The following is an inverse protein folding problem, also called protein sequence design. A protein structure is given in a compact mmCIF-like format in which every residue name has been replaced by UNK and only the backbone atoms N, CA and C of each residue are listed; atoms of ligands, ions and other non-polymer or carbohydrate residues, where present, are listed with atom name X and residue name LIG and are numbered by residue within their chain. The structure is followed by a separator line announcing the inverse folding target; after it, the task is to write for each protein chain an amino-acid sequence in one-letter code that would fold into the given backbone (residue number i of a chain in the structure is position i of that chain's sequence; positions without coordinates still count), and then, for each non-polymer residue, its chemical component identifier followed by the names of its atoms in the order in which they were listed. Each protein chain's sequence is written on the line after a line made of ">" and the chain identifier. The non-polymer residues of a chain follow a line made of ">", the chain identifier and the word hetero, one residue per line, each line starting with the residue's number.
data_IF_858428777565
#
_entry.id   IF_858428777565
#
_cell.length_a   1.000
_cell.length_b   1.000
_cell.length_c   1.000
_cell.angle_alpha   90.00
_cell.angle_beta   90.00
_cell.angle_gamma   90.00
#
_symmetry.space_group_name_H-M   'P 1'
#
loop_
_entity.id
_entity.type
_entity.pdbx_description
1 polymer ?
#
# COMPACT_ATOMS: atom_id res chain seq x y z
N UNK A 1 -62.98 -2.51 -18.94
CA UNK A 1 -62.38 -2.28 -17.70
C UNK A 1 -60.50 -2.39 -18.09
N UNK A 2 -60.26 -0.69 -18.17
CA UNK A 2 -58.77 -1.04 -17.90
C UNK A 2 -57.63 -1.47 -17.90
N UNK A 3 -56.68 -1.69 -18.84
CA UNK A 3 -55.61 -1.71 -18.91
C UNK A 3 -54.43 -0.97 -18.00
N UNK A 4 -53.45 -2.12 -17.91
CA UNK A 4 -52.85 -1.59 -16.71
C UNK A 4 -51.78 -1.48 -17.49
N UNK A 5 -51.53 0.11 -17.95
CA UNK A 5 -50.20 0.56 -18.28
C UNK A 5 -49.09 0.71 -17.76
N UNK A 6 -48.29 -0.45 -17.40
CA UNK A 6 -46.56 -0.10 -17.03
C UNK A 6 -46.00 0.80 -17.54
N UNK A 7 -45.89 1.65 -16.33
CA UNK A 7 -45.74 3.02 -16.12
C UNK A 7 -43.59 2.64 -15.87
N UNK A 8 -43.46 2.42 -17.35
CA UNK A 8 -41.55 3.19 -17.72
C UNK A 8 -41.10 4.24 -16.89
N UNK A 9 -40.68 3.78 -15.82
CA UNK A 9 -39.91 4.25 -14.86
C UNK A 9 -38.76 5.45 -15.93
N UNK A 10 -39.03 6.56 -16.20
CA UNK A 10 -38.34 7.87 -16.98
C UNK A 10 -36.59 7.32 -15.99
N UNK A 11 -36.07 7.10 -15.80
CA UNK A 11 -34.87 7.12 -15.49
C UNK A 11 -34.08 8.59 -15.14
N UNK A 12 -33.76 9.39 -14.47
CA UNK A 12 -33.55 10.22 -13.51
C UNK A 12 -32.11 11.19 -14.73
N UNK A 13 -31.88 11.60 -15.21
CA UNK A 13 -30.82 12.15 -15.67
C UNK A 13 -29.43 11.67 -15.28
N UNK A 14 -29.59 11.28 -13.45
CA UNK A 14 -28.19 10.79 -12.84
C UNK A 14 -28.26 9.55 -13.54
N UNK A 15 -29.39 8.79 -13.58
CA UNK A 15 -29.47 7.02 -14.16
C UNK A 15 -28.94 7.33 -15.23
N UNK A 16 -29.24 8.06 -16.14
CA UNK A 16 -28.86 8.27 -17.50
C UNK A 16 -27.27 8.55 -17.61
N UNK A 17 -26.63 9.52 -16.48
CA UNK A 17 -25.41 9.55 -16.14
C UNK A 17 -24.55 8.48 -15.63
N UNK A 18 -25.18 7.79 -14.62
CA UNK A 18 -24.77 6.46 -13.91
C UNK A 18 -24.29 5.30 -15.67
N UNK A 19 -25.41 5.25 -16.32
CA UNK A 19 -25.49 3.84 -17.23
C UNK A 19 -24.08 4.67 -18.10
N UNK A 20 -24.16 5.73 -18.42
CA UNK A 20 -22.92 6.08 -19.55
C UNK A 20 -21.78 5.81 -18.78
N UNK A 21 -21.28 6.40 -17.69
CA UNK A 21 -19.91 5.92 -16.93
C UNK A 21 -19.65 4.66 -16.69
N UNK A 22 -20.42 3.54 -16.66
CA UNK A 22 -20.86 2.23 -16.18
C UNK A 22 -20.26 1.36 -18.09
N UNK A 23 -21.08 1.83 -18.79
CA UNK A 23 -20.56 1.70 -20.29
C UNK A 23 -18.87 2.00 -20.73
N UNK A 24 -18.81 3.45 -20.23
CA UNK A 24 -17.51 3.65 -20.37
C UNK A 24 -16.27 3.00 -19.43
N UNK A 25 -16.51 2.52 -18.29
CA UNK A 25 -15.60 1.76 -17.43
C UNK A 25 -15.20 0.52 -18.14
N UNK A 26 -16.56 -0.23 -18.58
CA UNK A 26 -16.42 -1.31 -19.16
C UNK A 26 -15.59 -1.72 -20.26
N UNK A 27 -16.04 -0.36 -20.82
CA UNK A 27 -15.09 -0.10 -22.42
C UNK A 27 -13.88 0.05 -22.03
N UNK A 28 -12.98 1.18 -21.58
CA UNK A 28 -12.01 1.52 -21.45
C UNK A 28 -11.19 1.32 -20.01
N UNK A 29 -11.40 0.45 -19.25
CA UNK A 29 -10.78 0.13 -17.70
C UNK A 29 -11.52 -1.54 -17.57
N UNK A 30 -10.82 -2.07 -18.41
CA UNK A 30 -11.24 -3.48 -18.22
C UNK A 30 -10.34 -4.28 -17.28
N UNK A 31 -9.00 -4.04 -17.06
CA UNK A 31 -8.38 -4.73 -15.79
C UNK A 31 -8.22 -4.10 -14.73
N UNK A 32 -9.09 -4.85 -13.87
CA UNK A 32 -9.12 -4.48 -12.12
C UNK A 32 -7.35 -4.91 -11.98
N UNK A 33 -7.36 -4.01 -10.75
CA UNK A 33 -5.92 -4.36 -10.23
C UNK A 33 -5.87 -3.33 -8.38
N UNK A 34 -5.35 -4.23 -7.59
CA UNK A 34 -5.05 -3.23 -6.03
C UNK A 34 -3.32 -3.28 -6.52
N UNK A 35 -3.19 -1.87 -5.77
CA UNK A 35 -1.46 -1.33 -5.91
C UNK A 35 -1.53 -1.27 -4.03
N UNK A 36 -1.02 -2.46 -3.93
CA UNK A 36 -0.63 -2.70 -2.18
C UNK A 36 0.97 -1.29 -1.99
N UNK A 37 0.47 -0.53 -1.53
CA UNK A 37 1.48 0.33 -0.83
C UNK A 37 2.05 0.63 0.00
N UNK A 38 3.03 -0.62 0.30
CA UNK A 38 4.16 0.00 1.45
C UNK A 38 4.63 1.44 2.01
N UNK A 39 4.47 1.50 3.04
CA UNK A 39 4.79 3.44 3.30
C UNK A 39 6.23 3.14 2.88
N UNK A 40 6.50 4.29 1.96
CA UNK A 40 7.47 4.80 1.76
C UNK A 40 8.73 4.54 0.07
N UNK A 41 7.93 3.53 -0.31
CA UNK A 41 8.42 2.96 -1.27
C UNK A 41 7.96 3.40 -2.47
N UNK A 42 7.29 4.82 -2.41
CA UNK A 42 7.24 5.57 -3.34
C UNK A 42 5.78 5.83 -4.23
N UNK A 43 4.53 5.12 -3.53
CA UNK A 43 3.55 4.44 -3.44
C UNK A 43 2.12 6.10 -3.81
N UNK A 44 3.05 6.69 -3.23
CA UNK A 44 2.04 8.47 -3.35
C UNK A 44 2.19 8.46 -5.24
N UNK A 45 3.38 8.60 -5.49
CA UNK A 45 3.92 8.96 -7.18
C UNK A 45 2.97 8.36 -8.10
N UNK A 46 3.32 6.77 -7.45
CA UNK A 46 2.83 5.69 -8.64
C UNK A 46 1.33 5.19 -8.77
N UNK A 47 0.46 4.85 -7.14
CA UNK A 47 -0.88 5.31 -6.86
C UNK A 47 -1.49 7.02 -7.65
N UNK A 48 -0.53 7.66 -7.86
CA UNK A 48 -1.50 8.73 -8.37
C UNK A 48 -1.44 8.66 -9.65
N UNK A 49 -0.30 8.19 -10.58
CA UNK A 49 -0.11 7.61 -12.10
C UNK A 49 -1.29 6.85 -12.51
N UNK A 50 -1.52 5.82 -11.33
CA UNK A 50 -2.92 5.06 -11.67
C UNK A 50 -4.04 6.03 -11.42
N UNK A 51 -4.04 6.35 -10.45
CA UNK A 51 -5.48 7.34 -10.39
C UNK A 51 -6.19 7.69 -11.50
N UNK A 52 -5.37 8.35 -11.93
CA UNK A 52 -5.25 9.41 -13.26
C UNK A 52 -5.72 8.49 -14.63
N UNK A 53 -5.15 7.53 -14.68
CA UNK A 53 -5.62 6.24 -15.73
C UNK A 53 -6.94 5.73 -15.38
N UNK A 54 -7.47 5.69 -14.40
CA UNK A 54 -8.64 5.08 -13.60
C UNK A 54 -9.86 6.10 -13.26
N UNK A 55 -9.33 7.16 -13.86
CA UNK A 55 -9.97 8.41 -13.03
C UNK A 55 -12.02 8.34 -12.82
N UNK A 56 -12.64 7.25 -13.29
CA UNK A 56 -13.46 6.92 -13.36
C UNK A 56 -14.23 5.79 -12.59
N UNK A 57 -13.23 4.84 -12.06
CA UNK A 57 -13.16 4.04 -11.26
C UNK A 57 -12.01 3.99 -10.14
N UNK A 58 -11.67 4.33 -9.28
CA UNK A 58 -10.67 4.41 -8.55
C UNK A 58 -10.90 4.83 -7.08
N UNK A 59 -10.29 4.20 -6.09
CA UNK A 59 -10.44 4.01 -4.79
C UNK A 59 -9.01 4.30 -3.74
N UNK A 60 -8.82 4.70 -2.74
CA UNK A 60 -7.67 4.70 -2.38
C UNK A 60 -8.45 4.64 -0.56
N UNK A 61 -7.66 3.61 -0.21
CA UNK A 61 -7.63 2.92 1.37
C UNK A 61 -6.47 3.75 2.31
N UNK A 62 -6.86 5.34 2.27
CA UNK A 62 -6.13 6.23 3.06
C UNK A 62 -5.53 6.14 4.30
N UNK A 63 -3.88 6.08 4.61
CA UNK A 63 -3.72 6.22 5.98
C UNK A 63 -4.23 6.87 7.18
N UNK A 64 -3.97 7.95 6.71
CA UNK A 64 -4.66 9.12 7.68
C UNK A 64 -6.19 9.16 7.90
N UNK A 65 -6.78 9.07 6.88
CA UNK A 65 -8.27 9.12 7.11
C UNK A 65 -8.55 7.63 7.81
N UNK A 66 -8.40 6.66 7.27
CA UNK A 66 -8.62 5.51 8.05
C UNK A 66 -7.92 5.61 9.51
N UNK A 67 -7.15 5.77 9.53
CA UNK A 67 -6.16 6.08 11.44
C UNK A 67 -7.48 6.41 12.03
N UNK A 68 -7.56 7.86 11.86
CA UNK A 68 -8.37 9.08 12.58
C UNK A 68 -10.13 8.44 12.24
N UNK A 69 -10.35 7.85 11.58
CA UNK A 69 -11.69 6.85 11.36
C UNK A 69 -11.79 5.94 12.69
N UNK A 70 -10.65 4.83 12.61
CA UNK A 70 -10.45 4.22 13.65
C UNK A 70 -10.31 4.51 15.30
N UNK A 71 -9.50 5.21 15.03
CA UNK A 71 -9.20 6.47 16.78
C UNK A 71 -10.41 6.85 17.20
N UNK A 72 -11.32 7.44 16.11
CA UNK A 72 -12.63 8.17 16.68
C UNK A 72 -13.73 6.73 16.71
N UNK A 73 -13.95 5.69 16.50
CA UNK A 73 -14.54 4.57 16.40
C UNK A 73 -14.09 3.71 17.52
N UNK A 74 -12.68 4.01 18.50
CA UNK A 74 -12.44 3.30 19.26
C UNK A 74 -12.27 3.91 20.64
N UNK A 75 -12.18 4.99 20.37
CA UNK A 75 -11.70 5.84 21.53
C UNK A 75 -10.59 5.76 22.48
N UNK A 76 -9.51 4.73 21.90
CA UNK A 76 -8.22 4.54 22.54
C UNK A 76 -7.11 5.72 22.30
N UNK A 77 -6.12 6.09 23.06
CA UNK A 77 -4.92 6.87 22.96
C UNK A 77 -3.90 6.48 22.87
N UNK A 78 -3.61 4.67 22.71
CA UNK A 78 -2.50 4.14 22.46
C UNK A 78 -2.58 4.12 20.72
N UNK A 79 -1.77 4.89 20.56
CA UNK A 79 -0.91 5.35 19.19
C UNK A 79 -0.56 4.20 18.25
N UNK A 80 0.43 3.08 18.94
CA UNK A 80 0.90 2.29 18.49
C UNK A 80 0.11 0.86 18.68
N UNK A 81 -0.55 0.67 19.07
CA UNK A 81 -2.06 -0.35 19.03
C UNK A 81 -2.65 0.22 17.81
N UNK A 82 -3.48 1.24 18.03
CA UNK A 82 -4.24 2.01 16.76
C UNK A 82 -3.40 1.71 15.23
N UNK A 83 -2.14 1.77 15.44
CA UNK A 83 -1.41 1.75 14.45
C UNK A 83 -1.31 0.20 13.68
N UNK A 84 -1.25 -1.01 14.54
CA UNK A 84 -1.10 -2.04 14.37
C UNK A 84 -3.02 -2.33 13.99
N UNK A 85 -3.98 -2.38 14.70
CA UNK A 85 -5.29 -2.58 14.35
C UNK A 85 -6.13 -1.78 13.34
N UNK A 86 -5.86 -1.08 13.08
CA UNK A 86 -6.37 -0.16 12.08
C UNK A 86 -6.18 -1.11 10.27
N UNK A 87 -4.65 -1.75 10.43
CA UNK A 87 -4.56 -2.77 9.43
C UNK A 87 -5.90 -4.03 9.35
N UNK A 88 -6.50 -4.36 10.20
CA UNK A 88 -7.86 -4.84 10.15
C UNK A 88 -8.77 -4.08 9.07
N UNK A 89 -8.93 -2.80 9.81
CA UNK A 89 -10.23 -2.23 9.12
C UNK A 89 -9.59 -1.84 7.46
N UNK A 90 -8.67 -1.84 7.41
CA UNK A 90 -8.06 -1.21 6.00
C UNK A 90 -8.25 -2.57 4.64
N UNK A 91 -8.07 -3.53 5.65
CA UNK A 91 -8.32 -5.47 4.83
C UNK A 91 -9.69 -5.31 4.88
N UNK A 92 -10.84 -4.70 5.57
CA UNK A 92 -12.09 -5.02 4.77
C UNK A 92 -12.51 -3.81 4.46
N UNK A 93 -11.74 -2.40 3.76
CA UNK A 93 -11.77 -1.78 3.41
C UNK A 93 -11.86 -2.07 1.69
N UNK A 94 -10.49 -2.60 1.59
CA UNK A 94 -10.08 -3.42 0.82
C UNK A 94 -11.44 -4.64 0.13
N UNK A 95 -11.69 -5.26 1.07
CA UNK A 95 -12.72 -6.24 0.36
C UNK A 95 -13.65 -6.04 0.00
N UNK A 96 -14.39 -4.79 0.49
CA UNK A 96 -15.52 -3.98 0.38
C UNK A 96 -15.46 -3.14 -1.14
N UNK A 97 -14.32 -2.68 -1.60
CA UNK A 97 -14.14 -1.90 -2.25
C UNK A 97 -14.04 -2.86 -4.15
N UNK A 98 -13.54 -4.41 -3.70
CA UNK A 98 -13.24 -5.10 -4.20
C UNK A 98 -14.70 -6.03 -4.67
N UNK A 99 -15.60 -6.03 -3.88
CA UNK A 99 -17.06 -6.24 -3.96
C UNK A 99 -17.99 -4.77 -5.03
N UNK A 100 -17.45 -3.90 -4.62
CA UNK A 100 -17.93 -2.54 -5.11
C UNK A 100 -17.48 -2.70 -6.36
N UNK A 101 -16.60 -3.39 -7.32
CA UNK A 101 -16.08 -3.75 -8.75
C UNK A 101 -14.96 -2.58 -9.27
N UNK A 102 -14.61 -1.48 -7.90
CA UNK A 102 -13.34 -0.64 -8.04
C UNK A 102 -12.21 -1.10 -9.10
N UNK A 103 -12.08 -0.35 -10.57
CA UNK A 103 -11.24 -1.04 -11.24
C UNK A 103 -9.62 -0.52 -10.73
N UNK A 104 -9.27 0.21 -10.17
CA UNK A 104 -7.98 0.74 -9.85
C UNK A 104 -8.13 1.09 -7.57
N UNK A 105 -7.67 0.16 -7.15
CA UNK A 105 -7.40 0.12 -5.41
C UNK A 105 -6.13 0.64 -5.51
N UNK A 106 -6.12 1.34 -4.98
CA UNK A 106 -4.23 2.15 -4.24
C UNK A 106 -4.63 2.02 -2.42
N UNK A 107 -4.14 0.98 -1.83
CA UNK A 107 -3.84 0.64 -0.70
C UNK A 107 -3.16 0.44 0.19
N UNK A 108 -2.55 1.02 1.41
CA UNK A 108 -2.13 1.06 3.19
C UNK A 108 -2.25 -0.29 3.66
N UNK A 109 -2.67 -1.52 2.87
CA UNK A 109 -3.50 -3.16 3.26
C UNK A 109 -2.13 -4.06 3.07
N UNK A 110 -2.25 -4.73 4.51
CA UNK A 110 -1.58 -6.29 4.18
C UNK A 110 -2.37 -6.52 3.28
N UNK A 111 -1.32 -8.10 2.87
CA UNK A 111 -1.91 -8.82 1.69
C UNK A 111 -2.68 -9.91 2.69
N UNK A 112 -4.06 -10.20 2.56
CA UNK A 112 -5.47 -10.68 2.12
C UNK A 112 -5.09 -11.88 1.22
N UNK A 113 -5.47 -13.18 2.05
CA UNK A 113 -5.29 -14.25 1.45
C UNK A 113 -6.89 -14.50 1.19
N UNK A 114 -7.93 -14.05 2.13
CA UNK A 114 -9.04 -13.86 1.67
C UNK A 114 -9.55 -13.44 0.49
N UNK A 115 -8.97 -11.98 0.62
CA UNK A 115 -8.94 -11.15 -0.76
C UNK A 115 -8.40 -11.89 -2.22
N UNK A 116 -7.46 -12.73 -1.74
CA UNK A 116 -6.89 -13.60 -3.25
C UNK A 116 -7.42 -14.36 -3.54
N UNK A 117 -7.72 -15.55 -2.80
CA UNK A 117 -8.57 -16.60 -3.07
C UNK A 117 -10.13 -16.44 -3.71
N UNK A 118 -10.55 -15.40 -3.46
CA UNK A 118 -11.87 -14.64 -4.02
C UNK A 118 -11.39 -14.33 -5.46
N UNK A 119 -10.29 -13.12 -5.38
CA UNK A 119 -10.81 -12.23 -6.30
C UNK A 119 -9.29 -12.77 -7.08
N UNK A 120 -8.46 -12.89 -7.41
CA UNK A 120 -7.50 -13.35 -8.49
C UNK A 120 -7.58 -13.63 -9.37
N UNK A 121 -8.09 -14.26 -9.91
CA UNK A 121 -9.04 -14.22 -11.22
C UNK A 121 -9.68 -12.97 -11.58
N UNK A 122 -9.95 -12.12 -11.44
CA UNK A 122 -10.54 -10.85 -11.62
C UNK A 122 -9.28 -9.27 -11.19
N UNK A 123 -8.47 -9.36 -10.51
CA UNK A 123 -8.02 -8.59 -9.53
C UNK A 123 -6.64 -8.96 -10.21
N UNK A 124 -5.44 -8.01 -10.69
CA UNK A 124 -4.40 -7.73 -10.27
C UNK A 124 -3.55 -7.70 -9.23
N UNK A 125 -2.50 -8.36 -8.76
CA UNK A 125 -1.53 -7.77 -7.64
C UNK A 125 -0.51 -6.97 -8.31
N UNK A 126 -0.30 -5.81 -7.96
CA UNK A 126 0.70 -4.85 -8.26
C UNK A 126 1.22 -4.17 -6.74
N UNK A 127 2.71 -4.13 -6.82
CA UNK A 127 3.73 -3.49 -6.11
C UNK A 127 4.45 -2.86 -6.12
N UNK A 128 5.47 -1.83 -5.60
CA UNK A 128 6.74 -1.83 -5.67
C UNK A 128 7.12 -1.41 -3.84
N UNK A 129 8.76 -1.83 -4.26
CA UNK A 129 9.40 -1.64 -2.89
C UNK A 129 10.70 -0.93 -3.28
N UNK A 130 11.24 -0.96 -2.21
CA UNK A 130 12.46 -0.09 -1.90
C UNK A 130 13.17 -0.54 -1.27
N UNK A 131 15.34 -0.31 -1.40
CA UNK A 131 15.77 -1.22 -0.88
C UNK A 131 15.05 -0.79 0.87
N UNK A 132 15.25 -1.61 1.60
CA UNK A 132 15.06 -2.01 3.14
C UNK A 132 15.43 -0.77 4.04
N UNK A 133 16.77 -0.72 3.40
CA UNK A 133 17.47 0.12 5.17
C UNK A 133 17.30 1.56 4.48
N UNK A 134 17.10 2.10 3.03
CA UNK A 134 16.83 2.95 2.57
C UNK A 134 15.77 3.62 3.06
N UNK A 135 14.54 2.59 2.65
CA UNK A 135 13.08 2.84 2.96
C UNK A 135 12.78 2.95 4.65
N UNK A 136 13.59 2.15 5.28
CA UNK A 136 13.71 2.25 7.03
C UNK A 136 14.00 3.86 7.38
N UNK A 137 15.34 4.53 7.29
CA UNK A 137 15.96 5.86 7.36
C UNK A 137 14.49 7.22 6.24
N UNK A 138 14.07 6.50 5.48
CA UNK A 138 13.21 7.57 5.17
C UNK A 138 11.71 7.40 5.89
N UNK A 139 11.30 6.35 5.93
CA UNK A 139 10.32 6.24 7.30
C UNK A 139 10.26 7.21 8.75
N UNK A 140 11.29 6.57 9.17
CA UNK A 140 12.44 7.74 10.23
C UNK A 140 11.92 8.96 10.11
N UNK A 141 12.95 9.74 8.99
CA UNK A 141 12.96 10.81 8.52
C UNK A 141 11.26 11.74 8.66
N UNK A 142 10.88 10.64 8.16
CA UNK A 142 9.39 11.56 7.58
C UNK A 142 8.54 11.23 9.07
N UNK A 143 8.81 10.74 9.74
CA UNK A 143 7.72 10.43 10.62
C UNK A 143 8.21 11.15 12.07
N UNK A 144 9.79 11.63 12.38
CA UNK A 144 10.23 11.86 13.44
C UNK A 144 10.27 13.69 13.68
N UNK A 145 9.51 13.94 14.56
CA UNK A 145 8.87 15.60 14.74
C UNK A 145 8.11 15.84 13.86
N UNK A 146 6.86 15.13 13.25
CA UNK A 146 5.87 15.40 12.80
C UNK A 146 4.69 15.51 13.57
N UNK A 147 4.77 16.49 14.59
CA UNK A 147 3.52 16.36 15.71
C UNK A 147 1.80 16.60 15.02
N UNK A 148 1.18 15.82 15.62
CA UNK A 148 0.02 15.28 14.99
C UNK A 148 -0.49 14.36 13.76
N UNK A 149 0.68 13.68 13.16
CA UNK A 149 0.84 12.59 12.03
C UNK A 149 0.29 11.33 12.60
N UNK A 150 -0.67 10.78 12.63
CA UNK A 150 -0.47 9.31 12.87
C UNK A 150 0.41 8.54 13.08
N UNK A 151 1.21 8.60 12.62
CA UNK A 151 2.86 8.00 12.61
C UNK A 151 3.76 8.73 13.40
N UNK A 152 3.60 9.52 13.49
CA UNK A 152 4.58 10.58 14.38
C UNK A 152 5.59 9.91 15.47
N UNK A 153 6.63 10.13 15.43
CA UNK A 153 8.19 9.04 16.15
C UNK A 153 8.45 10.83 17.27
N UNK A 154 8.50 10.96 18.12
CA UNK A 154 9.06 11.78 19.45
C UNK A 154 10.96 11.62 19.68
N UNK A 155 10.92 9.88 19.15
CA UNK A 155 12.26 9.75 19.60
C UNK A 155 13.21 10.09 19.11
N UNK A 156 14.71 10.35 19.58
CA UNK A 156 15.68 10.52 18.42
C UNK A 156 15.99 9.38 18.30
N UNK A 157 16.77 9.14 17.22
CA UNK A 157 17.10 8.22 16.20
C UNK A 157 17.63 7.03 16.94
N UNK A 158 18.78 7.33 17.81
CA UNK A 158 19.51 6.11 19.10
C UNK A 158 18.83 5.53 19.93
N UNK A 159 17.45 6.68 20.55
CA UNK A 159 16.82 5.52 21.13
C UNK A 159 15.36 5.11 20.48
N UNK A 160 15.34 5.71 19.23
CA UNK A 160 14.44 4.80 18.44
C UNK A 160 14.70 3.21 17.97
N UNK A 161 16.22 3.27 17.85
CA UNK A 161 16.49 1.98 17.43
C UNK A 161 16.45 0.52 18.51
N UNK A 162 16.08 1.08 19.92
CA UNK A 162 15.82 0.08 20.96
C UNK A 162 13.87 0.29 20.86
N UNK A 163 13.18 0.54 20.18
CA UNK A 163 12.28 0.28 20.38
C UNK A 163 11.28 -0.68 20.10
N UNK A 164 10.32 -1.62 20.01
CA UNK A 164 9.59 -2.22 19.53
C UNK A 164 8.98 -1.74 18.06
N UNK A 165 8.39 -0.29 18.10
CA UNK A 165 8.37 0.48 16.82
C UNK A 165 9.38 0.32 15.63
N UNK A 166 10.49 0.43 16.16
CA UNK A 166 11.74 0.04 14.72
C UNK A 166 11.41 -1.12 14.28
N UNK A 167 11.75 -2.30 15.86
CA UNK A 167 11.59 -3.63 15.25
C UNK A 167 10.36 -4.04 14.01
N UNK A 168 9.31 -3.42 14.70
CA UNK A 168 8.33 -3.58 13.36
C UNK A 168 7.73 -2.82 12.44
N UNK A 169 8.81 -1.66 12.72
CA UNK A 169 9.15 -0.89 11.36
C UNK A 169 10.41 -1.76 10.07
N UNK A 170 11.12 -2.22 10.84
CA UNK A 170 12.38 -2.79 9.87
C UNK A 170 11.57 -4.03 9.36
N UNK A 171 11.07 -4.71 9.51
CA UNK A 171 9.90 -5.59 9.11
C UNK A 171 8.83 -5.52 8.69
N UNK A 172 8.40 -4.59 7.33
CA UNK A 172 7.31 -3.97 7.03
C UNK A 172 6.90 -5.05 6.27
N UNK A 173 7.60 -5.21 5.73
CA UNK A 173 7.23 -6.60 4.42
C UNK A 173 7.01 -7.55 5.03
N UNK A 174 7.53 -7.68 6.03
CA UNK A 174 6.87 -9.22 6.69
C UNK A 174 5.32 -8.86 6.96
N UNK A 175 5.51 -7.45 7.60
CA UNK A 175 3.55 -7.32 7.62
C UNK A 175 2.67 -7.17 6.94
N UNK A 176 3.41 -6.39 5.80
CA UNK A 176 2.03 -5.93 4.85
C UNK A 176 2.42 -7.62 4.45
N UNK A 177 3.51 -8.25 3.48
CA UNK A 177 2.93 -9.84 3.05
C UNK A 177 2.47 -10.60 3.31
N UNK A 178 3.18 -11.33 4.68
CA UNK A 178 3.25 -12.50 5.28
C UNK A 178 1.72 -12.81 5.55
N UNK A 179 0.51 -12.16 5.53
CA UNK A 179 -1.14 -12.61 5.25
C UNK A 179 -0.89 -13.03 7.14
N UNK A 180 -0.12 -12.82 8.10
CA UNK A 180 -0.43 -13.19 9.39
C UNK A 180 -1.11 -12.09 9.87
N UNK A 181 -2.24 -12.69 10.81
CA UNK A 181 -2.77 -12.03 11.71
C UNK A 181 -1.94 -10.81 12.58
N UNK A 182 -2.85 -9.68 13.16
CA UNK A 182 -2.01 -8.96 13.61
C UNK A 182 -0.89 -8.97 14.91
N UNK A 183 -1.67 -10.00 15.54
CA UNK A 183 -0.92 -10.74 16.80
C UNK A 183 0.72 -11.21 16.59
N UNK A 184 0.79 -11.95 15.32
CA UNK A 184 1.85 -12.48 14.64
C UNK A 184 3.40 -11.89 15.25
N UNK A 185 4.18 -12.28 15.38
CA UNK A 185 5.26 -11.90 15.52
C UNK A 185 6.15 -11.84 13.84
N UNK A 186 6.22 -10.69 13.69
CA UNK A 186 6.48 -10.15 12.11
C UNK A 186 8.01 -10.37 11.86
N UNK A 187 9.19 -10.81 13.04
CA UNK A 187 10.47 -10.78 12.80
C UNK A 187 10.93 -12.20 13.05
N UNK A 188 9.74 -13.22 12.49
CA UNK A 188 9.85 -14.47 12.79
C UNK A 188 10.71 -15.51 10.87
N UNK A 189 11.23 -16.18 11.24
CA UNK A 189 11.40 -16.85 10.02
C UNK A 189 9.84 -17.08 8.55
N UNK A 190 8.92 -17.47 9.42
CA UNK A 190 7.82 -17.68 9.18
C UNK A 190 7.20 -16.78 8.82
N UNK A 191 7.32 -15.60 8.76
CA UNK A 191 6.72 -14.19 8.44
C UNK A 191 7.52 -13.94 7.25
N UNK A 192 8.71 -13.51 7.04
CA UNK A 192 9.42 -13.53 5.98
C UNK A 192 9.30 -14.76 4.73
N UNK A 193 9.32 -15.67 4.87
CA UNK A 193 8.77 -17.11 4.40
C UNK A 193 7.68 -16.60 3.69
N UNK A 194 6.99 -16.22 4.20
CA UNK A 194 5.74 -16.07 4.02
C UNK A 194 5.21 -15.16 3.07
N UNK A 195 6.04 -14.09 3.73
CA UNK A 195 6.34 -12.44 2.85
C UNK A 195 6.43 -12.94 1.35
N UNK A 196 7.87 -14.27 1.72
CA UNK A 196 7.91 -14.03 -0.16
C UNK A 196 7.34 -14.99 -1.02
N UNK A 197 6.36 -15.94 -0.30
CA UNK A 197 5.52 -16.72 -0.70
C UNK A 197 4.54 -16.24 -1.62
N UNK A 198 3.84 -15.17 -0.48
CA UNK A 198 2.73 -14.29 -0.77
C UNK A 198 3.74 -12.89 -2.02
N UNK A 199 4.35 -12.70 -2.07
CA UNK A 199 4.55 -12.02 -3.32
C UNK A 199 5.10 -12.70 -4.81
N UNK A 200 5.16 -13.65 -4.65
CA UNK A 200 5.20 -14.78 -5.48
C UNK A 200 3.55 -14.77 -6.45
N UNK A 201 2.61 -14.46 -5.47
CA UNK A 201 1.38 -14.53 -6.43
C UNK A 201 0.76 -13.16 -6.89
N UNK A 202 1.93 -11.88 -6.60
CA UNK A 202 1.39 -11.15 -7.30
C UNK A 202 2.08 -11.12 -8.72
N UNK A 203 1.07 -10.19 -9.81
CA UNK A 203 1.30 -9.97 -10.91
C UNK A 203 2.50 -9.39 -11.23
N UNK A 204 2.75 -8.41 -10.13
CA UNK A 204 4.18 -7.33 -10.51
C UNK A 204 4.36 -7.04 -9.49
N UNK A 205 5.63 -7.26 -8.99
CA UNK A 205 6.83 -6.81 -8.35
C UNK A 205 7.56 -5.94 -8.43
N UNK A 206 7.56 -4.67 -8.23
CA UNK A 206 8.68 -3.53 -8.85
C UNK A 206 9.65 -3.04 -8.09
N UNK A 207 10.70 -2.41 -8.14
CA UNK A 207 12.24 -1.55 -7.29
C UNK A 207 12.00 -0.53 -7.54
N UNK A 208 11.78 0.38 -6.58
CA UNK A 208 11.75 1.61 -6.61
C UNK A 208 12.89 2.80 -7.05
N UNK A 209 14.13 1.71 -7.17
CA UNK A 209 15.43 2.38 -8.25
C UNK A 209 15.05 1.92 -9.42
N UNK A 210 14.20 1.36 -10.13
CA UNK A 210 13.86 0.63 -11.51
C UNK A 210 12.65 0.69 -12.13
N UNK A 211 12.39 2.39 -11.89
CA UNK A 211 11.27 2.34 -12.23
C UNK A 211 10.56 2.24 -13.43
N UNK A 212 11.72 2.30 -14.68
CA UNK A 212 11.34 2.53 -15.75
C UNK A 212 10.79 0.86 -16.38
N UNK A 213 11.85 0.35 -15.67
CA UNK A 213 11.26 -1.48 -15.83
C UNK A 213 9.83 -1.77 -14.82
N UNK A 214 9.68 -1.05 -14.01
CA UNK A 214 8.42 -1.31 -13.49
C UNK A 214 7.43 -0.35 -14.56
N UNK A 215 7.43 0.14 -14.87
CA UNK A 215 6.47 1.09 -16.03
C UNK A 215 6.11 0.47 -17.25
N UNK A 216 7.34 -0.23 -17.94
CA UNK A 216 7.18 -1.37 -18.87
C UNK A 216 6.62 -2.73 -18.43
N UNK A 217 6.09 -3.03 -17.37
CA UNK A 217 5.81 -4.13 -16.82
C UNK A 217 4.56 -3.69 -16.46
N UNK A 218 4.10 -2.63 -15.96
CA UNK A 218 2.95 -2.18 -15.67
C UNK A 218 2.08 -2.38 -17.28
N UNK A 219 2.81 -1.75 -18.70
CA UNK A 219 2.18 -1.51 -19.76
C UNK A 219 1.92 -3.06 -20.09
N UNK A 220 2.74 -4.34 -19.64
CA UNK A 220 2.57 -5.70 -20.33
C UNK A 220 1.87 -6.27 -19.64
N UNK A 221 1.65 -5.76 -18.34
CA UNK A 221 0.52 -6.82 -17.54
C UNK A 221 -0.67 -6.33 -16.95
N UNK A 222 -1.06 -4.81 -17.43
CA UNK A 222 -2.11 -4.02 -17.21
C UNK A 222 -2.86 -3.67 -18.56
N UNK A 223 -1.92 -3.90 -19.43
CA UNK A 223 -2.27 -3.20 -20.77
C UNK A 223 -2.52 -1.51 -21.08
N UNK A 224 -1.26 -0.73 -19.97
CA UNK A 224 -1.99 0.87 -20.47
C UNK A 224 -0.17 1.55 -19.43
N UNK A 225 0.27 2.49 -20.27
CA UNK A 225 1.14 3.15 -20.12
C UNK A 225 1.04 4.12 -18.99
N UNK A 226 1.62 4.07 -17.66
CA UNK A 226 1.77 5.18 -17.01
C UNK A 226 3.02 6.27 -16.74
N UNK A 227 2.74 7.11 -16.40
CA UNK A 227 4.08 8.55 -16.38
C UNK A 227 3.57 8.45 -15.26
N UNK A 228 5.16 8.41 -14.25
CA UNK A 228 5.46 8.57 -12.63
C UNK A 228 5.95 9.81 -12.86
N UNK A 229 5.13 10.84 -12.28
CA UNK A 229 6.10 12.06 -12.01
C UNK A 229 7.05 12.01 -10.45
N UNK A 230 8.58 12.70 -10.70
CA UNK A 230 9.39 12.91 -9.42
C UNK A 230 8.68 14.00 -8.23
N UNK A 231 8.06 13.30 -7.24
CA UNK A 231 7.51 14.50 -6.56
C UNK A 231 8.16 14.57 -5.22
N UNK A 232 9.81 14.42 -5.05
CA UNK A 232 10.95 14.24 -4.30
C UNK A 232 11.28 15.51 -3.78
N UNK A 233 10.45 16.55 -4.02
CA UNK A 233 10.82 18.18 -3.26
C UNK A 233 9.79 18.03 -1.77
N UNK A 234 10.17 17.05 -1.10
CA UNK A 234 9.89 17.09 0.62
C UNK A 234 10.75 18.55 0.78
N UNK A 235 9.90 19.57 1.34
CA UNK A 235 11.09 20.66 1.59
C UNK A 235 11.95 20.87 2.98
N UNK A 236 11.99 19.58 3.31
CA UNK A 236 13.02 19.20 4.54
C UNK A 236 14.12 18.11 4.57
N UNK A 237 14.09 17.32 2.84
CA UNK A 237 14.81 16.23 2.66
C UNK A 237 16.48 16.90 2.85
N UNK A 238 16.91 18.40 2.94
CA UNK A 238 18.05 18.94 3.55
C UNK A 238 18.63 18.39 5.20
N UNK A 239 17.67 18.23 5.98
CA UNK A 239 17.97 17.95 7.45
C UNK A 239 17.59 16.78 7.92
N UNK A 240 17.14 15.85 7.49
CA UNK A 240 17.13 14.28 7.99
C UNK A 240 18.17 13.43 7.46
N UNK A 241 18.31 12.56 8.53
CA UNK A 241 19.33 11.53 8.68
C UNK A 241 19.74 10.55 7.40
N UNK A 242 20.61 10.45 6.55
CA UNK A 242 21.36 9.81 5.54
C UNK A 242 22.14 8.50 5.87
N UNK A 243 21.89 7.21 5.31
CA UNK A 243 22.64 6.40 5.63
C UNK A 243 24.14 6.27 6.02
N UNK A 244 24.66 7.65 5.18
CA UNK A 244 26.32 7.62 4.77
C UNK A 244 26.52 8.68 6.28
N UNK A 245 25.29 8.80 6.87
CA UNK A 245 25.62 9.65 7.78
C UNK A 245 25.56 8.90 9.41
N UNK A 246 25.41 7.92 9.11
CA UNK A 246 25.35 6.45 10.05
C UNK A 246 26.56 6.08 11.11
N UNK A 247 26.94 6.48 11.92
CA UNK A 247 28.01 5.89 12.78
C UNK A 247 27.92 4.33 12.48
N UNK A 248 28.91 3.51 12.71
CA UNK A 248 29.28 1.94 12.50
C UNK A 248 27.97 1.25 13.28
N UNK A 249 28.24 1.45 14.52
CA UNK A 249 26.59 1.00 15.34
C UNK A 249 25.97 1.43 15.31
N UNK A 250 25.26 2.19 14.61
CA UNK A 250 23.98 2.84 14.25
C UNK A 250 23.44 1.94 12.85
N UNK A 251 24.30 1.73 11.73
CA UNK A 251 24.06 1.09 10.63
C UNK A 251 24.13 -0.42 10.80
N UNK A 252 24.93 -1.04 11.88
CA UNK A 252 24.74 -2.58 12.20
C UNK A 252 23.32 -2.83 13.26
N UNK A 253 23.27 -1.86 14.05
CA UNK A 253 21.56 -1.99 13.98
C UNK A 253 20.37 -1.95 13.48
N UNK A 254 20.72 -0.67 12.24
CA UNK A 254 19.70 -0.65 11.20
C UNK A 254 19.44 -2.00 10.35
N UNK A 255 20.56 -2.60 10.08
CA UNK A 255 20.89 -3.94 9.44
C UNK A 255 19.94 -5.10 10.06
N UNK A 256 20.60 -5.54 11.48
CA UNK A 256 19.84 -6.38 11.94
C UNK A 256 18.26 -5.78 12.25
N UNK A 257 18.11 -4.87 12.33
CA UNK A 257 16.32 -4.19 12.38
C UNK A 257 15.82 -4.43 10.99
N UNK A 258 16.65 -4.51 9.92
CA UNK A 258 15.77 -4.72 8.95
C UNK A 258 16.35 -6.39 7.80
N UNK A 259 16.98 -6.77 8.81
CA UNK A 259 17.21 -8.32 8.19
C UNK A 259 16.17 -9.18 7.67
N UNK A 260 14.56 -8.85 8.69
CA UNK A 260 14.13 -9.85 8.07
C UNK A 260 13.25 -9.73 6.55
N UNK A 261 12.71 -7.87 6.40
CA UNK A 261 12.99 -7.78 5.28
C UNK A 261 13.67 -7.32 4.23
N UNK A 262 15.11 -7.77 4.21
CA UNK A 262 16.27 -8.10 3.63
C UNK A 262 16.46 -9.44 2.85
N UNK A 263 16.00 -10.34 3.98
CA UNK A 263 15.36 -11.47 3.12
C UNK A 263 14.57 -11.21 1.92
N UNK A 264 13.00 -11.10 2.28
CA UNK A 264 12.27 -10.72 1.85
C UNK A 264 12.71 -10.12 0.45
N UNK A 265 12.81 -8.82 0.39
CA UNK A 265 14.00 -7.83 -0.76
C UNK A 265 15.10 -9.34 -2.00
N UNK A 266 15.24 -9.84 -1.07
CA UNK A 266 16.93 -10.64 -1.70
C UNK A 266 15.87 -11.46 -2.80
N UNK A 267 15.00 -12.53 -2.07
CA UNK A 267 14.30 -12.91 -2.81
C UNK A 267 13.20 -12.90 -3.45
N UNK A 268 12.28 -11.49 -3.49
CA UNK A 268 11.18 -11.27 -3.69
C UNK A 268 11.21 -11.84 -5.54
N UNK A 269 10.05 -11.91 -6.23
CA UNK A 269 9.73 -12.17 -7.60
C UNK A 269 9.93 -10.96 -8.74
N UNK A 270 11.04 -10.51 -8.48
CA UNK A 270 11.51 -9.16 -9.44
C UNK A 270 10.76 -9.28 -10.94
N UNK A 271 9.44 -8.60 -11.34
CA UNK A 271 9.36 -8.78 -12.50
C UNK A 271 10.49 -8.56 -13.26
N UNK A 272 10.91 -9.83 -14.05
CA UNK A 272 12.03 -9.86 -14.78
C UNK A 272 11.39 -8.66 -16.35
N UNK A 273 12.71 -8.02 -16.54
CA UNK A 273 12.31 -7.24 -18.17
C UNK A 273 12.59 -8.11 -19.21
#
# INVERSE_FOLDING_TARGET
>A
MSDAKLGKKRGTFVDLAKQIKEGAVERFLQQRFVFHHVPKCGGTSVGRAFRKRYFLSQATVDPESSYRAYEAFTLRDDQEGLLIDVLDLREQILLYLMFSDIRCISAHVRFSEIAYARFNGRYKYVTILREPIQRFISHYNWSYGRSGAHAEITEEFDTFLESVRAKRMGAIYCEYFSGLPKEADVWNEDASARAISNLQKFDVVGRLDQIDAFTETIEKELGFKIRIGHENKDPKRGSGIRVSDLSRSQLEKVHALCAPDTAVWDAAPWTKT
#
